data_IF_174214393677
#
_entry.id   IF_174214393677
#
_cell.length_a   1.000
_cell.length_b   1.000
_cell.length_c   1.000
_cell.angle_alpha   90.00
_cell.angle_beta   90.00
_cell.angle_gamma   90.00
#
_symmetry.space_group_name_H-M   'P 1'
#
loop_
_entity.id
_entity.type
_entity.pdbx_description
1 polymer ?
#
# COMPACT_ATOMS: atom_id res chain seq x y z
N UNK A 1 -0.57 5.24 21.75
CA UNK A 1 -0.50 4.58 23.03
C UNK A 1 -1.91 5.79 22.76
N UNK A 2 -2.20 6.50 23.01
CA UNK A 2 -3.62 7.45 23.24
C UNK A 2 -4.80 6.74 22.44
N UNK A 3 -4.75 6.39 21.65
CA UNK A 3 -6.25 5.50 21.13
C UNK A 3 -6.67 4.54 21.91
N UNK A 4 -5.69 3.79 22.74
CA UNK A 4 -5.37 2.47 23.23
C UNK A 4 -6.49 3.09 24.63
N UNK A 5 -6.09 3.69 25.63
CA UNK A 5 -6.05 4.34 26.30
C UNK A 5 -7.39 5.06 26.42
N UNK A 6 -7.55 5.35 25.40
CA UNK A 6 -9.41 6.28 25.25
C UNK A 6 -10.31 5.20 24.72
N UNK A 7 -10.20 4.38 24.09
CA UNK A 7 -10.91 2.63 24.19
C UNK A 7 -11.47 2.02 25.28
N UNK A 8 -10.47 2.22 26.30
CA UNK A 8 -10.22 1.29 27.59
C UNK A 8 -11.30 2.57 28.46
N UNK A 9 -11.03 3.71 28.40
CA UNK A 9 -11.82 4.56 29.33
C UNK A 9 -13.23 4.52 28.66
N UNK A 10 -13.55 4.80 27.13
CA UNK A 10 -15.16 5.42 26.85
C UNK A 10 -15.37 4.23 26.25
N UNK A 11 -15.80 2.85 26.29
CA UNK A 11 -16.28 2.10 25.83
C UNK A 11 -17.51 1.75 25.27
N UNK A 12 -18.23 3.29 25.65
CA UNK A 12 -19.71 3.12 25.05
C UNK A 12 -20.09 4.74 23.64
N UNK A 13 -18.36 5.09 23.76
CA UNK A 13 -18.35 6.27 22.09
C UNK A 13 -18.11 5.50 21.05
N UNK A 14 -18.40 3.86 21.04
CA UNK A 14 -17.97 3.79 19.33
C UNK A 14 -19.18 2.42 19.61
N UNK A 15 -20.09 2.58 19.18
CA UNK A 15 -20.94 1.86 18.63
C UNK A 15 -22.85 2.42 18.59
N UNK A 16 -23.14 2.40 17.07
CA UNK A 16 -24.84 2.32 16.48
C UNK A 16 -25.24 0.65 17.58
N UNK A 17 -26.14 0.48 18.44
CA UNK A 17 -27.14 -0.32 19.14
C UNK A 17 -26.69 -1.79 18.45
N UNK A 18 -26.17 -2.30 17.26
CA UNK A 18 -25.71 -3.45 16.85
C UNK A 18 -24.34 -4.34 17.25
N UNK A 19 -25.04 -4.52 18.55
CA UNK A 19 -24.29 -5.37 19.04
C UNK A 19 -22.71 -5.67 18.49
N UNK A 20 -22.03 -5.40 19.14
CA UNK A 20 -20.31 -5.45 18.59
C UNK A 20 -20.03 -6.58 19.61
N UNK A 21 -20.63 -8.00 19.42
CA UNK A 21 -20.19 -9.11 20.23
C UNK A 21 -18.53 -9.28 20.38
N UNK A 22 -17.69 -9.32 19.33
CA UNK A 22 -16.41 -9.47 19.24
C UNK A 22 -15.51 -8.29 20.20
N UNK A 23 -15.78 -6.80 20.75
CA UNK A 23 -15.61 -6.18 21.29
C UNK A 23 -15.52 -6.16 22.77
N UNK A 24 -16.67 -7.01 23.10
CA UNK A 24 -17.09 -7.20 24.54
C UNK A 24 -16.76 -8.69 25.23
N UNK A 25 -16.25 -8.99 23.97
CA UNK A 25 -15.54 -10.73 24.67
C UNK A 25 -14.46 -10.31 25.31
N UNK A 26 -13.59 -10.31 26.48
CA UNK A 26 -12.09 -9.74 26.44
C UNK A 26 -11.31 -10.59 25.98
N UNK A 27 -10.93 -11.78 25.74
CA UNK A 27 -10.44 -12.71 24.89
C UNK A 27 -10.46 -11.49 23.29
N UNK A 28 -10.93 -11.30 23.00
CA UNK A 28 -11.44 -11.10 21.34
C UNK A 28 -10.79 -9.67 21.16
N UNK A 29 -11.07 -8.69 22.62
CA UNK A 29 -10.29 -7.39 22.96
C UNK A 29 -8.90 -7.37 22.74
N UNK A 30 -8.04 -8.44 23.72
CA UNK A 30 -7.06 -8.74 23.61
C UNK A 30 -6.62 -9.44 22.46
N UNK A 31 -6.94 -10.09 21.40
CA UNK A 31 -6.45 -10.45 20.55
C UNK A 31 -6.59 -9.31 19.67
N UNK A 32 -7.33 -8.44 19.52
CA UNK A 32 -7.67 -7.27 18.30
C UNK A 32 -6.45 -6.24 18.42
N UNK A 33 -6.40 -6.14 20.08
CA UNK A 33 -4.82 -5.36 20.24
C UNK A 33 -3.89 -5.68 19.89
N UNK A 34 -3.22 -6.89 19.78
CA UNK A 34 -2.76 -7.62 19.64
C UNK A 34 -2.09 -7.51 17.92
N UNK A 35 -3.45 -7.87 17.72
CA UNK A 35 -3.21 -7.89 15.66
C UNK A 35 -3.05 -6.63 15.13
N UNK A 36 -3.83 -5.68 16.03
CA UNK A 36 -3.37 -4.22 15.30
C UNK A 36 -2.34 -3.47 16.14
N UNK A 37 -1.75 -3.52 17.04
CA UNK A 37 -0.26 -3.25 17.17
C UNK A 37 0.23 -3.56 16.32
N UNK A 38 -0.05 -5.29 16.17
CA UNK A 38 1.25 -6.06 15.36
C UNK A 38 1.60 -5.30 13.93
N UNK A 39 0.10 -4.78 12.95
CA UNK A 39 -0.34 -4.38 12.15
C UNK A 39 0.42 -2.74 12.20
N UNK A 40 0.05 -2.25 12.82
CA UNK A 40 0.66 -1.04 12.62
C UNK A 40 1.80 -0.92 13.05
N UNK A 41 2.71 -1.70 14.13
CA UNK A 41 4.53 -2.10 14.12
C UNK A 41 5.07 -2.15 12.42
N UNK A 42 4.21 -3.31 11.98
CA UNK A 42 4.23 -4.01 10.47
C UNK A 42 3.90 -2.71 9.59
N UNK A 43 3.30 -2.01 9.31
CA UNK A 43 2.94 -0.67 8.96
C UNK A 43 3.98 0.29 8.78
N UNK A 44 4.53 0.71 10.09
CA UNK A 44 5.94 1.09 10.08
C UNK A 44 7.25 0.38 9.80
N UNK A 45 7.19 -0.46 9.57
CA UNK A 45 8.16 -1.50 9.64
C UNK A 45 7.87 -2.56 7.33
N UNK A 46 6.69 -1.52 6.98
CA UNK A 46 6.25 -2.37 5.96
C UNK A 46 7.31 -2.99 4.72
N UNK A 47 7.79 -2.09 4.62
CA UNK A 47 8.81 -2.44 3.59
C UNK A 47 9.99 -3.48 4.24
N UNK A 48 10.25 -3.49 5.23
CA UNK A 48 11.31 -4.63 6.24
C UNK A 48 10.65 -6.16 6.42
N UNK A 49 9.48 -6.32 5.85
CA UNK A 49 8.71 -7.17 6.11
C UNK A 49 9.18 -8.42 4.93
N UNK A 50 9.87 -8.97 4.93
CA UNK A 50 10.32 -9.91 4.04
C UNK A 50 8.99 -10.86 3.73
N UNK A 51 8.78 -10.75 2.20
CA UNK A 51 7.70 -11.55 1.41
C UNK A 51 7.46 -13.07 1.87
N UNK A 52 6.57 -13.72 2.27
CA UNK A 52 7.25 -15.28 2.37
C UNK A 52 7.48 -15.74 1.31
N UNK A 53 7.59 -15.66 -0.04
CA UNK A 53 8.21 -16.03 -1.11
C UNK A 53 8.50 -14.71 -2.23
N UNK A 54 9.65 -14.86 -2.31
CA UNK A 54 10.31 -13.97 -3.58
C UNK A 54 9.90 -14.14 -4.74
N UNK A 55 9.09 -13.11 -5.14
CA UNK A 55 8.31 -13.63 -6.73
C UNK A 55 9.56 -12.57 -7.88
N UNK A 56 9.49 -12.88 -9.00
CA UNK A 56 9.96 -12.54 -10.38
C UNK A 56 9.04 -11.75 -11.33
N UNK A 57 9.13 -10.67 -11.64
CA UNK A 57 8.51 -10.38 -12.87
C UNK A 57 9.29 -11.06 -14.10
N UNK A 58 8.49 -11.65 -15.21
CA UNK A 58 9.22 -12.37 -16.31
C UNK A 58 10.41 -11.06 -17.09
N UNK A 59 11.14 -11.61 -16.71
CA UNK A 59 12.01 -10.98 -17.57
C UNK A 59 11.59 -11.09 -19.04
N UNK A 60 11.70 -10.03 -20.04
CA UNK A 60 10.82 -9.64 -21.34
C UNK A 60 10.66 -10.67 -22.00
N UNK A 61 9.97 -11.11 -22.62
CA UNK A 61 9.37 -12.09 -23.46
C UNK A 61 8.30 -12.19 -24.09
N UNK A 62 7.93 -11.82 -25.06
CA UNK A 62 7.13 -11.47 -26.18
C UNK A 62 5.69 -11.01 -25.79
N UNK A 63 4.77 -10.26 -26.69
CA UNK A 63 3.41 -10.12 -26.56
C UNK A 63 2.82 -10.90 -27.01
N UNK A 64 2.25 -11.59 -26.04
CA UNK A 64 1.10 -12.63 -26.15
C UNK A 64 -0.47 -11.94 -26.46
N UNK A 65 -0.73 -11.35 -26.97
CA UNK A 65 -2.21 -11.12 -27.68
C UNK A 65 -3.00 -11.93 -27.71
N UNK A 66 -4.17 -11.67 -26.64
CA UNK A 66 -4.99 -12.46 -26.26
C UNK A 66 -4.35 -13.87 -24.83
N UNK A 67 -3.73 -13.34 -24.12
CA UNK A 67 -3.36 -14.94 -23.59
C UNK A 67 -2.77 -13.96 -22.08
N UNK A 68 -2.86 -13.26 -21.09
CA UNK A 68 -2.60 -12.51 -20.37
C UNK A 68 -3.20 -12.67 -18.87
N UNK A 69 -4.83 -12.85 -19.36
CA UNK A 69 -5.54 -13.66 -18.12
C UNK A 69 -5.22 -15.32 -17.83
N UNK A 70 -4.82 -16.06 -18.72
CA UNK A 70 -4.50 -17.57 -18.69
C UNK A 70 -3.26 -17.62 -17.80
N UNK A 71 -2.32 -16.75 -18.44
CA UNK A 71 -1.12 -17.11 -17.53
C UNK A 71 -0.84 -16.32 -16.16
N UNK A 72 -1.78 -15.05 -15.87
CA UNK A 72 -1.79 -14.82 -14.67
C UNK A 72 -2.88 -15.99 -13.37
N UNK A 73 -3.55 -16.14 -14.13
CA UNK A 73 -4.02 -17.40 -13.61
C UNK A 73 -3.52 -18.79 -13.25
N UNK A 74 -2.51 -19.04 -13.69
CA UNK A 74 -1.35 -19.83 -13.86
C UNK A 74 -0.59 -19.80 -13.26
N UNK A 75 -0.02 -18.77 -12.60
CA UNK A 75 1.11 -18.35 -11.82
C UNK A 75 0.59 -18.12 -10.58
N UNK A 76 -0.19 -17.51 -10.53
CA UNK A 76 -1.61 -17.65 -9.19
C UNK A 76 -1.51 -18.71 -8.54
N UNK A 77 -2.29 -20.00 -9.26
CA UNK A 77 -2.00 -21.04 -8.70
C UNK A 77 -0.82 -21.86 -8.90
N UNK A 78 0.67 -21.10 -9.99
CA UNK A 78 1.34 -21.67 -9.05
C UNK A 78 1.99 -21.11 -7.84
N UNK A 79 1.95 -20.18 -7.10
CA UNK A 79 2.07 -19.51 -5.94
C UNK A 79 1.15 -19.77 -4.71
N UNK A 80 -0.21 -20.44 -4.81
CA UNK A 80 -1.34 -20.48 -3.79
C UNK A 80 -0.38 -21.48 -2.99
N UNK A 81 -0.34 -21.00 -1.76
CA UNK A 81 -0.09 -21.99 -0.40
C UNK A 81 -1.03 -22.98 -0.60
N UNK A 82 -0.98 -24.71 -0.42
CA UNK A 82 -1.72 -25.55 -0.13
C UNK A 82 -2.92 -24.83 0.80
N UNK A 83 -4.04 -25.60 0.87
CA UNK A 83 -5.58 -25.19 1.93
C UNK A 83 -5.49 -25.19 3.23
N UNK A 84 -4.13 -25.97 3.63
CA UNK A 84 -3.85 -26.29 4.87
C UNK A 84 -2.75 -25.16 5.74
N UNK A 85 -2.19 -24.10 4.84
CA UNK A 85 -1.89 -23.64 5.51
C UNK A 85 -2.82 -21.61 6.04
N UNK A 86 -2.54 -21.60 6.97
CA UNK A 86 -3.40 -20.13 7.48
C UNK A 86 -3.34 -19.11 6.58
N UNK A 87 -4.47 -18.10 5.82
CA UNK A 87 -4.31 -17.12 5.10
C UNK A 87 -3.32 -15.68 6.06
N UNK A 88 -2.57 -15.71 5.24
CA UNK A 88 -1.52 -14.48 5.41
C UNK A 88 -1.99 -13.37 5.39
N UNK A 89 -2.95 -13.04 6.33
CA UNK A 89 -3.74 -11.73 6.24
C UNK A 89 -2.99 -10.79 6.55
N UNK A 90 -1.68 -11.18 7.10
CA UNK A 90 -1.24 -9.57 7.49
C UNK A 90 -0.36 -9.11 5.85
N UNK A 91 0.01 -10.19 5.37
CA UNK A 91 0.38 -9.75 3.74
C UNK A 91 -0.55 -9.06 3.08
N UNK A 92 -1.89 -9.73 2.98
CA UNK A 92 -2.66 -8.91 2.79
C UNK A 92 -2.85 -7.64 2.69
N UNK A 93 -3.32 -7.39 4.14
CA UNK A 93 -3.43 -6.20 4.45
C UNK A 93 -2.61 -4.88 4.24
N UNK A 94 -1.17 -5.47 4.19
CA UNK A 94 -0.15 -4.64 3.61
C UNK A 94 -0.31 -4.41 1.83
N UNK A 95 -0.51 -5.34 1.27
CA UNK A 95 -0.45 -4.99 0.07
C UNK A 95 -1.63 -4.12 -0.59
N UNK A 96 -2.93 -4.07 0.31
CA UNK A 96 -3.63 -3.17 0.15
C UNK A 96 -3.39 -1.87 0.49
N UNK A 97 -2.66 -1.74 1.53
CA UNK A 97 -2.44 0.11 1.95
C UNK A 97 -1.60 -0.44 0.40
N UNK A 98 -0.59 -0.83 0.34
CA UNK A 98 0.13 -0.25 -1.17
C UNK A 98 -0.60 -0.24 -2.32
N UNK A 99 -1.63 -1.30 -2.43
CA UNK A 99 -2.16 -1.12 -3.96
C UNK A 99 -2.52 0.59 -4.23
N UNK A 100 -2.85 1.80 -3.77
CA UNK A 100 -3.14 2.96 -3.78
C UNK A 100 -1.66 3.16 -4.91
N UNK A 101 -0.44 2.69 -4.88
CA UNK A 101 0.74 3.15 -5.78
C UNK A 101 0.67 2.47 -6.46
N UNK A 102 -0.16 0.93 -7.14
CA UNK A 102 -0.37 0.61 -8.22
C UNK A 102 -1.86 0.73 -8.82
N UNK A 103 -2.14 1.89 -8.73
CA UNK A 103 -3.98 2.31 -9.20
C UNK A 103 -3.19 3.29 -10.68
N UNK A 104 -4.16 2.59 -11.61
CA UNK A 104 -3.81 3.39 -12.78
C UNK A 104 -5.04 4.28 -13.02
N UNK A 105 -5.82 4.35 -12.26
CA UNK A 105 -7.11 4.89 -12.38
C UNK A 105 -7.89 5.30 -11.07
N UNK A 106 -8.12 6.32 -10.48
CA UNK A 106 -9.38 5.91 -9.60
C UNK A 106 -10.71 6.42 -10.66
N UNK A 107 -11.62 5.58 -10.87
CA UNK A 107 -12.75 5.37 -11.75
C UNK A 107 -13.42 4.31 -11.98
N UNK A 108 -13.91 4.04 -11.19
CA UNK A 108 -15.51 3.09 -11.48
C UNK A 108 -16.38 4.08 -10.82
N UNK A 109 -16.39 4.91 -11.96
CA UNK A 109 -17.94 4.86 -11.31
C UNK A 109 -18.13 5.78 -12.45
N UNK A 110 -18.98 6.19 -13.16
CA UNK A 110 -19.33 6.41 -14.52
C UNK A 110 -19.65 8.11 -14.62
N UNK A 111 -19.56 8.48 -13.45
CA UNK A 111 -21.05 9.94 -13.14
C UNK A 111 -20.19 11.37 -12.55
N UNK A 112 -18.53 11.36 -12.83
CA UNK A 112 -18.03 12.16 -12.73
C UNK A 112 -16.28 12.09 -13.67
N UNK A 113 -16.51 13.07 -14.19
CA UNK A 113 -15.48 13.20 -15.89
C UNK A 113 -14.06 13.84 -15.09
N UNK A 114 -13.53 12.92 -13.77
CA UNK A 114 -12.17 13.49 -13.42
C UNK A 114 -11.13 12.07 -13.32
N UNK A 115 -10.27 12.33 -14.38
CA UNK A 115 -9.33 11.23 -14.67
C UNK A 115 -8.29 11.18 -14.19
N UNK A 116 -8.16 10.95 -12.72
CA UNK A 116 -6.91 11.73 -11.70
C UNK A 116 -6.08 10.55 -11.67
N UNK A 117 -4.51 11.05 -11.83
CA UNK A 117 -4.04 9.72 -11.75
C UNK A 117 -3.26 9.22 -10.36
N UNK A 118 -2.45 8.55 -9.93
CA UNK A 118 -1.78 8.25 -9.00
C UNK A 118 -1.30 9.65 -8.53
N UNK A 119 -0.45 10.76 -9.49
CA UNK A 119 0.26 11.74 -8.93
C UNK A 119 -0.98 12.34 -8.30
N UNK A 120 -1.65 12.51 -9.16
CA UNK A 120 -2.84 14.11 -8.93
C UNK A 120 -3.66 13.81 -7.73
N UNK A 121 -3.71 12.57 -7.24
CA UNK A 121 -4.50 11.76 -5.98
C UNK A 121 -3.99 12.02 -4.78
N UNK A 122 -2.77 11.11 -5.08
CA UNK A 122 -1.83 10.28 -4.17
C UNK A 122 -0.91 11.17 -3.40
N UNK A 123 -0.14 11.46 -4.15
CA UNK A 123 1.21 12.86 -4.67
C UNK A 123 0.72 14.03 -3.68
N UNK A 124 0.00 14.46 -4.43
CA UNK A 124 -0.91 15.93 -4.14
C UNK A 124 -1.26 16.12 -3.09
N UNK A 125 -2.47 15.28 -2.39
CA UNK A 125 -2.81 15.11 -1.22
C UNK A 125 -1.67 15.02 -0.15
N UNK A 126 -0.42 13.66 -0.66
CA UNK A 126 0.60 14.14 0.60
C UNK A 126 1.54 15.33 0.80
N UNK A 127 1.46 15.96 -0.58
CA UNK A 127 2.24 17.46 -0.65
C UNK A 127 0.92 18.43 -0.10
N UNK A 128 -0.06 18.38 0.30
CA UNK A 128 -1.16 19.34 0.77
C UNK A 128 -0.92 19.48 2.17
N UNK A 129 -0.58 17.85 2.60
CA UNK A 129 -0.19 17.47 4.52
C UNK A 129 0.97 18.29 4.90
N UNK A 130 1.64 17.42 4.17
CA UNK A 130 3.33 18.24 4.60
C UNK A 130 4.18 19.12 4.62
N UNK A 131 3.93 20.18 2.88
CA UNK A 131 4.79 20.79 3.19
C UNK A 131 4.20 22.11 3.94
N UNK A 132 3.10 22.57 4.00
CA UNK A 132 2.77 23.63 5.43
C UNK A 132 3.54 23.48 6.67
N UNK A 133 4.13 21.49 7.05
CA UNK A 133 4.93 21.47 8.28
C UNK A 133 6.00 22.02 7.97
N UNK A 134 6.91 21.38 6.77
CA UNK A 134 8.55 21.24 6.56
C UNK A 134 8.95 22.01 5.31
N UNK A 135 7.85 22.93 4.88
CA UNK A 135 8.09 23.78 3.47
C UNK A 135 8.80 22.67 2.11
N UNK A 136 8.47 23.47 1.46
CA UNK A 136 7.96 22.82 -0.27
C UNK A 136 9.95 22.31 -0.29
N UNK A 137 10.68 22.97 -0.33
CA UNK A 137 12.37 22.55 -0.42
C UNK A 137 13.13 21.41 0.63
N UNK A 138 12.41 20.80 1.97
CA UNK A 138 12.36 19.83 2.94
C UNK A 138 11.40 18.54 2.02
N UNK A 139 9.69 19.37 1.83
CA UNK A 139 9.41 18.05 1.36
C UNK A 139 9.80 16.95 0.08
N UNK A 140 10.10 18.24 -0.92
CA UNK A 140 10.52 17.36 -2.10
C UNK A 140 12.10 16.81 -1.83
N UNK A 141 12.81 17.39 -0.94
CA UNK A 141 14.21 16.78 -1.01
C UNK A 141 13.69 15.02 -0.34
N UNK A 142 13.17 15.15 0.84
CA UNK A 142 12.73 14.12 1.36
C UNK A 142 12.09 13.27 0.89
N UNK A 143 10.74 13.79 0.38
CA UNK A 143 10.04 12.68 -0.75
C UNK A 143 10.72 11.74 -1.68
N UNK A 144 11.72 12.60 -2.20
CA UNK A 144 12.37 12.05 -3.23
C UNK A 144 13.36 11.03 -2.74
N UNK A 145 13.84 11.49 -1.54
CA UNK A 145 15.06 10.35 -0.81
C UNK A 145 14.23 8.68 -0.58
N UNK A 146 13.45 9.20 0.18
CA UNK A 146 11.90 7.66 0.81
C UNK A 146 11.39 7.27 -0.68
N UNK A 147 10.93 8.21 -1.37
CA UNK A 147 10.75 7.23 -2.67
C UNK A 147 12.28 6.27 -3.21
N UNK A 148 13.34 6.90 -2.78
CA UNK A 148 14.27 6.07 -3.91
C UNK A 148 14.57 4.45 -3.01
N UNK A 149 14.25 5.14 -1.59
CA UNK A 149 14.32 3.92 -0.58
C UNK A 149 13.38 3.04 -0.98
N UNK A 150 12.44 3.46 -1.29
CA UNK A 150 11.32 2.61 -1.95
C UNK A 150 11.31 1.39 -3.14
N UNK A 151 12.41 2.58 -4.33
CA UNK A 151 12.60 1.77 -5.39
C UNK A 151 14.11 0.73 -5.26
N UNK A 152 14.69 1.34 -3.69
CA UNK A 152 15.79 0.01 -3.89
C UNK A 152 15.56 -1.48 -3.25
N UNK A 153 14.12 -1.30 -3.08
CA UNK A 153 13.47 -2.85 -2.53
C UNK A 153 12.93 -3.94 -4.00
N UNK A 154 13.58 -5.12 -3.38
CA UNK A 154 13.21 -5.96 -4.98
C UNK A 154 11.93 -6.35 -5.23
N UNK A 155 10.98 -6.26 -3.79
CA UNK A 155 9.87 -6.69 -4.18
C UNK A 155 8.96 -6.00 -3.22
N UNK A 156 8.13 -5.14 -3.62
CA UNK A 156 6.85 -4.68 -2.78
C UNK A 156 5.24 -5.33 -2.31
N UNK A 157 5.12 -5.40 -3.49
CA UNK A 157 3.82 -6.41 -2.98
C UNK A 157 4.19 -8.03 -2.50
N UNK A 158 3.75 -8.16 -1.64
CA UNK A 158 3.88 -9.36 -0.76
C UNK A 158 3.34 -10.98 -1.13
N UNK A 159 2.23 -10.36 -1.61
CA UNK A 159 1.33 -11.27 -2.11
C UNK A 159 1.73 -11.77 -3.54
N UNK A 160 1.06 -12.65 -3.88
CA UNK A 160 1.50 -13.04 -5.97
C UNK A 160 -0.18 -12.63 -6.23
N UNK A 161 -1.00 -12.05 -5.52
CA UNK A 161 -2.21 -11.25 -6.66
C UNK A 161 -1.61 -10.13 -6.71
N UNK A 162 -1.22 -9.06 -6.04
CA UNK A 162 -0.95 -7.84 -5.67
C UNK A 162 0.37 -7.93 -6.83
N UNK A 163 1.37 -8.24 -6.44
CA UNK A 163 2.83 -8.49 -7.28
C UNK A 163 2.28 -8.71 -8.54
N UNK A 164 1.84 -9.53 -9.06
CA UNK A 164 2.29 -9.58 -10.57
C UNK A 164 0.73 -8.77 -11.11
N UNK A 165 -0.19 -7.96 -10.20
CA UNK A 165 -1.01 -7.60 -10.88
C UNK A 165 -0.66 -5.82 -11.02
N UNK A 166 0.16 -5.53 -9.69
CA UNK A 166 0.35 -3.96 -9.47
C UNK A 166 1.81 -3.12 -9.57
N UNK A 167 2.91 -4.51 -9.06
CA UNK A 167 4.34 -4.43 -8.36
C UNK A 167 5.18 -3.31 -10.02
N UNK A 168 4.62 -3.46 -11.17
CA UNK A 168 5.22 -3.32 -12.16
C UNK A 168 4.57 -1.90 -12.28
N UNK A 169 3.34 -1.15 -12.23
CA UNK A 169 2.78 -0.21 -12.60
C UNK A 169 3.21 0.83 -10.97
N UNK A 170 2.65 0.34 -9.88
CA UNK A 170 3.64 0.49 -8.97
C UNK A 170 4.78 1.43 -8.99
N UNK A 171 5.73 0.72 -9.35
CA UNK A 171 7.21 1.07 -9.27
C UNK A 171 7.16 2.18 -10.49
N UNK A 172 6.67 2.06 -11.54
CA UNK A 172 6.53 3.33 -13.04
C UNK A 172 5.70 4.95 -12.05
N UNK A 173 4.69 4.51 -11.77
CA UNK A 173 4.28 5.74 -10.66
C UNK A 173 5.05 6.44 -9.76
N UNK A 174 5.82 5.62 -8.91
CA UNK A 174 6.95 6.21 -8.19
C UNK A 174 8.29 6.74 -8.82
N UNK A 175 8.57 5.85 -9.96
CA UNK A 175 10.02 6.63 -10.38
C UNK A 175 9.19 8.09 -11.19
N UNK A 176 7.78 8.04 -11.64
CA UNK A 176 7.77 9.40 -12.27
C UNK A 176 7.41 9.97 -11.59
N UNK A 177 6.85 9.69 -9.77
CA UNK A 177 6.62 11.22 -8.61
C UNK A 177 8.58 11.28 -8.67
N UNK A 178 9.37 10.63 -8.36
CA UNK A 178 10.45 10.84 -8.23
C UNK A 178 10.95 11.35 -9.08
N UNK A 179 10.69 11.27 -10.12
CA UNK A 179 11.83 11.78 -11.50
C UNK A 179 11.00 13.60 -11.76
N UNK A 180 9.38 13.65 -11.07
CA UNK A 180 9.22 15.22 -10.91
C UNK A 180 9.79 16.21 -10.10
N UNK A 181 9.74 15.48 -8.71
CA UNK A 181 10.41 16.08 -7.39
C UNK A 181 11.79 16.13 -7.54
N UNK A 182 12.56 15.60 -8.53
CA UNK A 182 13.57 16.24 -8.70
C UNK A 182 14.45 17.24 -9.65
N UNK A 183 13.22 17.37 -10.97
CA UNK A 183 13.13 18.21 -11.76
C UNK A 183 12.54 19.45 -11.26
N UNK A 184 11.75 19.47 -10.92
CA UNK A 184 11.56 20.73 -10.15
C UNK A 184 12.08 21.47 -9.15
N UNK A 185 12.93 20.64 -7.89
CA UNK A 185 13.76 21.31 -7.22
C UNK A 185 15.57 22.09 -7.81
N UNK A 186 15.86 21.37 -8.97
CA UNK A 186 16.59 22.08 -10.15
C UNK A 186 16.13 23.51 -11.20
N UNK A 187 14.55 23.92 -11.10
CA UNK A 187 14.00 25.33 -11.58
C UNK A 187 13.70 26.29 -10.54
N UNK A 188 14.57 26.39 -9.20
CA UNK A 188 14.42 27.26 -8.46
C UNK A 188 15.50 27.85 -7.88
N UNK A 189 16.71 27.66 -8.88
CA UNK A 189 18.07 28.38 -8.22
C UNK A 189 18.57 29.05 -9.30
N UNK A 190 17.65 29.60 -10.05
CA UNK A 190 18.03 31.14 -11.03
C UNK A 190 17.35 32.14 -10.80
#
# INVERSE_FOLDING_TARGET
MKFIEHLKANPEDGAPEKSNVLLNHPAALEYVCTEVSAYISATISHLSLAPLQLLGLPSECQPVVDGEHSLLLQRLSDCLPPYTQPYDLKHVFLDLDLSILGSKKFGNDHTAGNNSSYVDCYADLIAKEYIPVVGEKTFREKRAEFLEGFLAKPQWFKTPYFYFQMEETARENVRAERKYLQMTASSHTD
#
